data_IF_514701895263
#
_entry.id   IF_514701895263
#
_cell.length_a   1.000
_cell.length_b   1.000
_cell.length_c   1.000
_cell.angle_alpha   90.00
_cell.angle_beta   90.00
_cell.angle_gamma   90.00
#
_symmetry.space_group_name_H-M   'P 1'
#
loop_
_entity.id
_entity.type
_entity.pdbx_description
1 polymer ?
#
# COMPACT_ATOMS: atom_id res chain seq x y z
N UNK A 1 -1.29 -69.67 -18.20
CA UNK A 1 0.07 -70.41 -17.88
C UNK A 1 -0.25 -72.12 -17.48
N UNK A 2 -0.57 -72.20 -15.91
CA UNK A 2 -0.70 -73.04 -15.38
C UNK A 2 -1.14 -74.50 -16.10
N UNK A 3 -1.92 -74.52 -17.01
CA UNK A 3 -2.47 -75.03 -18.18
C UNK A 3 -1.65 -75.51 -19.24
N UNK A 4 -1.05 -74.44 -20.03
CA UNK A 4 -0.37 -74.60 -20.82
C UNK A 4 1.30 -75.56 -20.14
N UNK A 5 1.45 -75.11 -19.06
CA UNK A 5 2.67 -75.47 -18.38
C UNK A 5 2.28 -76.50 -18.38
N UNK A 6 1.05 -77.32 -17.74
CA UNK A 6 0.56 -78.61 -17.57
C UNK A 6 0.71 -79.26 -19.08
N UNK A 7 0.05 -79.26 -19.84
CA UNK A 7 0.26 -79.83 -21.53
C UNK A 7 1.35 -79.90 -22.29
N UNK A 8 2.33 -78.99 -21.44
CA UNK A 8 4.01 -79.22 -21.90
C UNK A 8 4.45 -80.29 -21.22
N UNK A 9 4.23 -80.06 -20.22
CA UNK A 9 4.99 -81.30 -19.08
C UNK A 9 4.45 -82.87 -19.86
N UNK A 10 2.79 -82.95 -19.98
CA UNK A 10 2.21 -84.27 -20.32
C UNK A 10 2.84 -84.67 -21.99
N UNK A 11 2.75 -83.37 -22.87
CA UNK A 11 3.82 -84.06 -24.06
C UNK A 11 4.99 -84.03 -23.89
N UNK A 12 5.54 -83.87 -22.80
CA UNK A 12 7.06 -83.92 -22.64
C UNK A 12 7.23 -85.32 -21.67
N UNK A 13 6.27 -86.04 -21.33
CA UNK A 13 6.47 -87.17 -20.96
C UNK A 13 5.49 -88.39 -21.47
N UNK A 14 5.55 -88.01 -22.94
CA UNK A 14 4.83 -88.67 -24.25
C UNK A 14 3.31 -89.32 -23.75
N UNK A 15 2.53 -88.78 -22.92
CA UNK A 15 0.94 -88.55 -22.37
C UNK A 15 0.23 -88.05 -22.84
N UNK A 16 0.79 -87.02 -23.48
CA UNK A 16 -0.12 -85.99 -23.92
C UNK A 16 -0.33 -85.61 -25.17
N UNK A 17 -1.58 -84.89 -26.05
CA UNK A 17 -1.64 -84.67 -27.44
C UNK A 17 -0.83 -83.61 -27.72
N UNK A 18 -0.10 -83.01 -28.32
CA UNK A 18 0.49 -82.04 -29.23
C UNK A 18 -0.76 -80.95 -29.38
N UNK A 19 -1.70 -81.19 -30.27
CA UNK A 19 -3.08 -80.19 -30.22
C UNK A 19 -3.47 -79.58 -28.94
N UNK A 20 -3.27 -80.58 -28.03
CA UNK A 20 -3.96 -79.93 -26.36
C UNK A 20 -3.11 -78.46 -26.00
N UNK A 21 -1.35 -78.71 -26.19
CA UNK A 21 -0.65 -78.12 -26.00
C UNK A 21 -0.70 -76.79 -26.94
N UNK A 22 -0.89 -77.24 -28.06
CA UNK A 22 -1.07 -75.78 -29.16
C UNK A 22 -2.07 -74.94 -28.58
N UNK A 23 -3.42 -75.31 -28.29
CA UNK A 23 -4.64 -75.01 -28.08
C UNK A 23 -4.63 -74.29 -26.54
N UNK A 24 -3.77 -74.56 -25.16
CA UNK A 24 -3.57 -74.47 -23.96
C UNK A 24 -2.80 -72.76 -24.55
N UNK A 25 -1.70 -73.07 -25.16
CA UNK A 25 -0.32 -71.83 -25.72
C UNK A 25 -1.19 -70.95 -26.37
N UNK A 26 -2.06 -71.35 -27.46
CA UNK A 26 -3.01 -70.22 -28.17
C UNK A 26 -3.72 -69.54 -27.31
N UNK A 27 -4.87 -70.03 -26.06
CA UNK A 27 -5.36 -69.37 -25.17
C UNK A 27 -4.62 -68.13 -24.52
N UNK A 28 -3.38 -68.88 -24.22
CA UNK A 28 -2.35 -67.76 -23.25
C UNK A 28 -2.70 -66.75 -24.12
N UNK A 29 -1.41 -67.35 -25.53
CA UNK A 29 -1.44 -65.48 -26.41
C UNK A 29 -2.37 -65.10 -26.78
N UNK A 30 -4.01 -65.10 -26.34
CA UNK A 30 -5.07 -64.33 -26.99
C UNK A 30 -5.24 -63.43 -24.93
N UNK A 31 -5.20 -63.72 -24.13
CA UNK A 31 -5.22 -63.49 -22.91
C UNK A 31 -4.04 -62.54 -22.88
N UNK A 32 -3.37 -62.59 -23.24
CA UNK A 32 -1.71 -61.97 -23.19
C UNK A 32 -2.00 -60.44 -23.95
N UNK A 33 -2.21 -61.24 -25.57
CA UNK A 33 -3.07 -60.18 -26.38
C UNK A 33 -4.03 -59.28 -25.76
N UNK A 34 -5.10 -59.69 -24.98
CA UNK A 34 -6.18 -59.01 -24.59
C UNK A 34 -5.13 -58.30 -23.15
N UNK A 35 -4.90 -58.32 -22.33
CA UNK A 35 -4.03 -57.95 -21.61
C UNK A 35 -3.28 -56.64 -21.95
N UNK A 36 -2.45 -56.83 -23.13
CA UNK A 36 -2.11 -55.74 -23.91
C UNK A 36 -2.80 -54.81 -24.52
N UNK A 37 -3.96 -54.90 -24.96
CA UNK A 37 -4.59 -54.05 -25.42
C UNK A 37 -5.27 -53.09 -24.18
N UNK A 38 -6.06 -53.52 -22.99
CA UNK A 38 -6.29 -53.56 -22.30
C UNK A 38 -5.34 -51.99 -21.47
N UNK A 39 -4.18 -52.44 -21.63
CA UNK A 39 -3.05 -51.60 -21.44
C UNK A 39 -2.65 -50.40 -22.02
N UNK A 40 -3.04 -50.72 -23.21
CA UNK A 40 -3.46 -49.63 -24.11
C UNK A 40 -4.55 -48.68 -24.38
N UNK A 41 -5.48 -49.33 -23.65
CA UNK A 41 -6.78 -48.33 -23.27
C UNK A 41 -6.49 -47.42 -22.66
N UNK A 42 -5.63 -48.24 -21.31
CA UNK A 42 -5.54 -47.05 -20.09
C UNK A 42 -4.48 -45.84 -20.43
N UNK A 43 -3.45 -45.90 -20.65
CA UNK A 43 -2.67 -45.51 -21.46
C UNK A 43 -3.14 -44.03 -22.23
N UNK A 44 -4.21 -44.58 -23.03
CA UNK A 44 -4.96 -43.74 -23.86
C UNK A 44 -5.93 -43.11 -23.32
N UNK A 45 -6.43 -43.32 -22.31
CA UNK A 45 -7.17 -42.18 -21.71
C UNK A 45 -6.62 -42.15 -20.53
N UNK A 46 -5.31 -42.24 -19.75
CA UNK A 46 -4.22 -41.12 -19.35
C UNK A 46 -3.69 -40.11 -19.87
N UNK A 47 -3.60 -40.49 -21.18
CA UNK A 47 -2.80 -39.58 -22.47
C UNK A 47 -4.12 -38.21 -22.46
N UNK A 48 -5.53 -38.73 -22.17
CA UNK A 48 -6.56 -37.74 -22.91
C UNK A 48 -6.92 -36.96 -21.22
N UNK A 49 -6.72 -37.29 -19.89
CA UNK A 49 -6.67 -36.80 -19.01
C UNK A 49 -5.74 -35.01 -18.71
N UNK A 50 -4.34 -36.13 -19.07
CA UNK A 50 -3.53 -35.00 -19.12
C UNK A 50 -3.61 -33.70 -20.06
N UNK A 51 -4.63 -34.07 -21.43
CA UNK A 51 -5.36 -33.25 -22.59
C UNK A 51 -6.00 -32.30 -21.83
N UNK A 52 -7.34 -33.31 -20.76
CA UNK A 52 -7.85 -32.27 -20.43
C UNK A 52 -7.51 -31.30 -18.83
N UNK A 53 -6.26 -31.72 -18.65
CA UNK A 53 -5.91 -31.00 -17.35
C UNK A 53 -5.11 -29.69 -17.79
N UNK A 54 -4.53 -29.76 -19.17
CA UNK A 54 -3.90 -28.42 -19.52
C UNK A 54 -5.15 -27.64 -20.13
N UNK A 55 -6.05 -28.30 -20.62
CA UNK A 55 -6.88 -27.16 -21.22
C UNK A 55 -7.65 -26.41 -20.33
N UNK A 56 -8.23 -27.25 -18.51
CA UNK A 56 -8.40 -26.93 -17.53
C UNK A 56 -7.49 -25.41 -16.76
N UNK A 57 -6.24 -25.99 -17.30
CA UNK A 57 -5.05 -24.86 -16.87
C UNK A 57 -5.24 -24.09 -17.50
N UNK A 58 -5.15 -23.90 -19.13
CA UNK A 58 -5.17 -22.86 -19.88
C UNK A 58 -7.00 -22.07 -19.12
N UNK A 59 -8.03 -22.37 -19.19
CA UNK A 59 -9.29 -21.81 -18.81
C UNK A 59 -9.46 -21.13 -17.74
N UNK A 60 -8.34 -21.41 -16.81
CA UNK A 60 -8.10 -20.49 -15.55
C UNK A 60 -7.31 -19.93 -15.86
N UNK A 61 -5.92 -19.69 -16.42
CA UNK A 61 -5.42 -18.21 -16.45
C UNK A 61 -6.43 -17.65 -17.56
N UNK A 62 -7.06 -18.00 -18.26
CA UNK A 62 -7.72 -17.09 -19.37
C UNK A 62 -8.82 -15.82 -18.55
N UNK A 63 -9.29 -16.88 -17.32
CA UNK A 63 -10.40 -16.60 -16.43
C UNK A 63 -9.55 -15.81 -15.46
N UNK A 64 -8.19 -15.46 -15.04
CA UNK A 64 -7.67 -14.53 -14.04
C UNK A 64 -6.80 -13.37 -15.45
N UNK A 65 -6.46 -13.68 -16.67
CA UNK A 65 -6.60 -12.49 -17.18
C UNK A 65 -7.51 -11.49 -17.21
N UNK A 66 -9.12 -12.04 -17.87
CA UNK A 66 -9.98 -11.37 -17.64
C UNK A 66 -10.61 -10.51 -16.71
N UNK A 67 -10.21 -11.49 -15.51
CA UNK A 67 -10.64 -10.91 -14.10
C UNK A 67 -9.32 -9.24 -13.68
N UNK A 68 -8.35 -9.97 -14.10
CA UNK A 68 -7.24 -8.55 -14.26
C UNK A 68 -8.04 -7.14 -15.26
N UNK A 69 -7.91 -7.73 -16.32
CA UNK A 69 -8.58 -6.74 -17.20
C UNK A 69 -9.55 -5.95 -16.47
N UNK A 70 -10.88 -6.49 -15.88
CA UNK A 70 -12.40 -5.94 -15.09
C UNK A 70 -11.96 -5.41 -14.07
N UNK A 71 -10.70 -5.21 -13.57
CA UNK A 71 -9.98 -4.69 -12.19
C UNK A 71 -9.27 -3.48 -12.57
N UNK A 72 -8.80 -3.59 -13.79
CA UNK A 72 -8.06 -2.47 -14.61
C UNK A 72 -9.11 -1.88 -15.15
N UNK A 73 -10.23 -1.76 -15.24
CA UNK A 73 -11.19 -1.07 -15.97
C UNK A 73 -11.95 -0.51 -15.30
N UNK A 74 -12.30 -1.19 -13.61
CA UNK A 74 -12.96 -0.47 -12.60
C UNK A 74 -12.29 0.39 -12.02
N UNK A 75 -10.91 0.11 -11.63
CA UNK A 75 -10.15 1.14 -11.55
C UNK A 75 -10.49 2.75 -12.37
N UNK A 76 -9.83 2.65 -13.66
CA UNK A 76 -9.63 3.94 -14.14
C UNK A 76 -11.07 4.27 -14.09
N UNK A 77 -11.84 3.71 -14.13
CA UNK A 77 -13.61 4.35 -14.33
C UNK A 77 -13.56 5.30 -12.62
N UNK A 78 -12.80 4.52 -11.59
CA UNK A 78 -12.77 4.85 -10.52
C UNK A 78 -12.27 6.14 -10.22
N UNK A 79 -11.41 6.76 -10.92
CA UNK A 79 -10.55 7.52 -11.49
C UNK A 79 -11.18 8.85 -11.95
N UNK A 80 -12.34 8.48 -13.00
CA UNK A 80 -13.13 9.39 -13.71
C UNK A 80 -13.88 10.15 -12.55
N UNK A 81 -13.66 10.15 -10.89
CA UNK A 81 -14.40 10.43 -10.07
C UNK A 81 -13.14 11.08 -9.07
N UNK A 82 -13.19 12.50 -8.77
CA UNK A 82 -11.97 12.49 -7.88
C UNK A 82 -12.54 12.99 -6.36
N UNK A 83 -12.18 12.46 -5.76
CA UNK A 83 -12.56 12.83 -3.99
C UNK A 83 -11.81 12.91 -3.67
N UNK A 84 -12.33 14.07 -2.17
CA UNK A 84 -11.68 14.36 -1.22
C UNK A 84 -11.21 13.22 -0.45
N UNK A 85 -9.52 12.90 0.41
CA UNK A 85 -9.68 11.94 0.84
C UNK A 85 -9.62 12.11 2.33
N UNK A 86 -9.69 13.52 2.84
CA UNK A 86 -10.05 13.86 3.74
C UNK A 86 -11.44 15.01 4.05
N UNK A 87 -11.89 14.99 4.77
CA UNK A 87 -12.74 16.39 5.58
C UNK A 87 -12.25 17.57 5.56
N UNK A 88 -12.62 19.02 4.66
CA UNK A 88 -12.12 19.98 4.85
C UNK A 88 -12.33 21.03 4.17
N UNK A 89 -12.11 22.03 3.11
CA UNK A 89 -12.34 23.37 2.62
C UNK A 89 -11.66 23.09 1.35
N UNK A 90 -12.35 23.32 0.45
CA UNK A 90 -11.58 23.43 -1.05
C UNK A 90 -11.57 24.74 -1.24
N UNK A 91 -9.74 25.27 -1.61
CA UNK A 91 -9.12 26.46 -1.38
C UNK A 91 -8.70 26.10 -2.93
N UNK A 92 -8.34 27.39 -3.82
CA UNK A 92 -7.67 27.52 -4.69
C UNK A 92 -7.87 26.70 -6.15
N UNK A 93 -8.87 26.16 -6.85
CA UNK A 93 -9.81 25.61 -7.53
C UNK A 93 -9.22 25.76 -8.93
N UNK A 94 -8.11 25.10 -9.72
CA UNK A 94 -7.28 25.79 -11.04
C UNK A 94 -8.03 25.03 -11.71
N UNK A 95 -9.14 24.79 -11.93
CA UNK A 95 -9.95 24.28 -12.78
C UNK A 95 -11.34 23.90 -13.25
N UNK A 96 -11.58 24.58 -14.31
CA UNK A 96 -13.31 25.09 -14.76
C UNK A 96 -14.09 23.52 -15.42
N UNK A 97 -15.18 23.93 -15.44
CA UNK A 97 -15.71 23.04 -16.97
C UNK A 97 -15.69 23.03 -17.98
N UNK A 98 -14.95 22.38 -18.53
CA UNK A 98 -14.87 22.02 -20.04
C UNK A 98 -13.19 22.27 -20.20
N UNK A 99 -12.09 22.48 -19.25
CA UNK A 99 -10.80 22.50 -18.99
C UNK A 99 -10.61 20.94 -19.83
N UNK A 100 -9.05 20.76 -20.31
CA UNK A 100 -8.54 19.44 -20.17
C UNK A 100 -7.71 19.59 -19.43
N UNK A 101 -7.77 18.40 -18.98
CA UNK A 101 -6.91 17.87 -17.37
C UNK A 101 -5.49 16.81 -17.88
N UNK A 102 -4.56 17.14 -17.36
CA UNK A 102 -3.89 15.83 -17.50
C UNK A 102 -3.09 15.27 -16.46
N UNK A 103 -2.58 13.73 -16.22
CA UNK A 103 -2.14 13.41 -15.00
C UNK A 103 -1.15 14.02 -14.67
N UNK A 104 -1.32 13.79 -13.08
CA UNK A 104 -0.21 15.18 -12.35
C UNK A 104 -0.62 16.04 -12.15
N UNK A 105 -1.65 16.81 -12.72
CA UNK A 105 -2.03 18.16 -12.86
C UNK A 105 -3.13 18.31 -11.57
N UNK A 106 -2.49 19.83 -10.52
CA UNK A 106 -3.45 19.84 -9.34
C UNK A 106 -4.52 20.72 -9.38
N UNK A 107 -5.60 20.04 -9.10
CA UNK A 107 -6.87 20.64 -9.85
C UNK A 107 -7.30 22.01 -8.15
N UNK A 108 -7.00 21.13 -7.29
CA UNK A 108 -7.63 21.90 -5.87
C UNK A 108 -6.76 21.49 -4.82
N UNK A 109 -7.11 22.09 -3.95
CA UNK A 109 -6.21 22.22 -2.47
C UNK A 109 -7.71 22.13 -1.96
N UNK A 110 -7.42 21.01 -0.62
CA UNK A 110 -8.11 20.80 0.55
C UNK A 110 -7.19 20.95 1.76
N UNK A 111 -7.94 22.22 2.74
CA UNK A 111 -7.44 22.31 3.72
C UNK A 111 -7.91 22.00 4.57
N UNK A 112 -7.87 20.95 5.24
CA UNK A 112 -8.27 20.18 6.67
C UNK A 112 -8.18 21.35 8.14
N UNK A 113 -9.63 21.71 8.60
CA UNK A 113 -9.76 22.84 9.44
C UNK A 113 -10.12 22.68 10.45
N UNK A 114 -10.07 21.50 10.65
CA UNK A 114 -9.98 20.43 12.24
C UNK A 114 -8.53 20.54 12.49
N UNK A 115 -7.78 20.61 11.68
CA UNK A 115 -6.20 20.31 11.75
C UNK A 115 -5.03 21.43 11.90
N UNK A 116 -5.59 22.41 11.96
CA UNK A 116 -4.85 23.26 12.07
C UNK A 116 -3.46 23.19 13.12
N UNK A 117 -2.54 24.00 12.83
CA UNK A 117 -1.39 23.97 13.82
C UNK A 117 -0.63 25.59 13.63
N UNK A 118 -0.09 26.19 14.47
CA UNK A 118 0.50 26.84 14.49
C UNK A 118 2.05 26.79 14.75
N UNK A 119 2.97 27.51 13.46
CA UNK A 119 4.15 27.50 13.74
C UNK A 119 5.05 29.09 14.17
N UNK A 120 5.64 28.78 15.70
CA UNK A 120 5.46 30.21 16.21
C UNK A 120 7.45 30.09 15.72
N UNK A 121 8.03 31.17 15.54
CA UNK A 121 9.97 31.29 15.04
C UNK A 121 10.32 31.71 16.38
N UNK A 122 10.77 31.33 17.10
CA UNK A 122 11.46 31.61 18.28
C UNK A 122 12.80 32.05 17.88
N UNK A 123 13.41 32.98 18.73
CA UNK A 123 15.07 33.05 18.10
C UNK A 123 15.88 31.83 19.44
N UNK A 124 17.02 31.51 19.31
CA UNK A 124 17.48 30.56 19.88
C UNK A 124 17.83 30.90 21.08
N UNK A 125 17.95 32.02 21.69
CA UNK A 125 17.80 32.42 23.23
C UNK A 125 17.03 32.74 23.98
N UNK A 126 15.68 32.18 23.12
CA UNK A 126 14.51 32.27 24.18
C UNK A 126 14.07 30.81 24.19
N UNK A 127 14.59 29.84 23.36
CA UNK A 127 14.99 28.05 23.73
C UNK A 127 14.68 27.55 25.00
N UNK A 128 16.19 28.31 25.58
CA UNK A 128 16.37 27.33 26.78
C UNK A 128 15.00 27.35 27.96
N UNK A 129 13.99 28.26 27.45
CA UNK A 129 13.44 27.71 28.62
C UNK A 129 11.67 27.38 27.85
N UNK A 130 11.86 26.88 26.99
CA UNK A 130 10.33 26.80 25.99
C UNK A 130 10.51 25.01 25.82
N UNK A 131 9.68 24.34 26.71
CA UNK A 131 9.34 22.83 26.90
C UNK A 131 8.45 22.32 26.20
N UNK A 132 8.20 21.34 25.87
CA UNK A 132 7.34 20.50 25.26
C UNK A 132 5.62 20.40 26.12
N UNK A 133 4.82 20.92 25.72
CA UNK A 133 3.33 20.93 26.88
C UNK A 133 3.09 22.19 27.82
N UNK A 134 4.17 23.35 27.59
CA UNK A 134 4.07 24.41 28.13
C UNK A 134 2.31 25.11 27.10
N UNK A 135 1.84 25.96 28.15
CA UNK A 135 0.97 27.19 27.41
C UNK A 135 1.49 28.33 27.10
N UNK A 136 0.56 28.48 25.99
CA UNK A 136 0.83 29.64 25.28
C UNK A 136 -0.12 30.69 24.90
N UNK A 137 0.16 31.26 25.18
CA UNK A 137 -1.15 32.57 24.65
C UNK A 137 -1.06 32.89 23.62
N UNK A 138 -2.13 33.03 22.57
CA UNK A 138 -2.66 33.43 21.28
C UNK A 138 -2.90 34.25 20.75
N UNK A 139 -2.56 35.42 20.51
CA UNK A 139 -3.29 36.64 19.55
C UNK A 139 -3.44 36.53 17.82
N UNK A 140 -4.65 36.31 17.54
CA UNK A 140 -4.58 36.62 16.01
C UNK A 140 -4.33 37.66 15.71
N UNK A 141 -4.19 38.52 14.46
CA UNK A 141 -3.76 39.78 13.74
C UNK A 141 -4.93 40.27 13.14
N UNK A 142 -5.52 39.24 12.57
CA UNK A 142 -6.86 39.53 11.84
C UNK A 142 -8.49 39.48 12.77
N UNK A 143 -8.38 39.49 14.52
CA UNK A 143 -9.58 39.52 15.13
C UNK A 143 -8.53 39.98 16.43
N UNK A 144 -8.49 41.65 16.64
CA UNK A 144 -7.69 41.86 18.20
C UNK A 144 -8.68 41.18 19.33
N UNK A 145 -9.92 40.78 19.21
CA UNK A 145 -10.71 40.20 20.69
C UNK A 145 -10.43 38.69 20.61
N UNK A 146 -9.66 38.25 19.83
CA UNK A 146 -9.59 36.42 19.81
C UNK A 146 -8.16 36.17 20.14
N UNK A 147 -8.04 36.02 22.14
CA UNK A 147 -6.87 35.49 22.29
C UNK A 147 -7.43 34.66 22.91
N UNK A 148 -6.37 33.33 22.35
CA UNK A 148 -6.64 31.77 23.14
C UNK A 148 -5.53 31.02 23.52
N UNK A 149 -6.25 30.28 24.31
CA UNK A 149 -4.48 29.55 24.82
C UNK A 149 -4.27 28.51 23.57
N UNK A 150 -2.92 28.00 23.74
CA UNK A 150 -2.70 26.51 22.71
C UNK A 150 -1.82 26.13 23.99
N UNK A 151 -0.86 24.89 23.09
CA UNK A 151 -0.49 24.32 24.12
C UNK A 151 1.07 23.63 23.16
N UNK A 152 2.73 23.78 23.40
CA UNK A 152 3.24 23.64 22.78
C UNK A 152 3.66 22.28 22.46
N UNK A 153 3.57 22.06 21.37
CA UNK A 153 3.43 20.81 21.01
C UNK A 153 4.88 19.68 20.59
N UNK A 154 5.92 20.56 19.74
CA UNK A 154 7.39 20.04 19.54
C UNK A 154 7.77 21.27 19.23
N UNK A 155 9.48 21.13 19.36
CA UNK A 155 10.60 22.30 19.05
C UNK A 155 10.92 21.41 17.81
N UNK A 156 11.45 22.26 16.35
CA UNK A 156 12.02 21.47 15.52
C UNK A 156 14.18 21.51 16.43
N UNK A 157 14.30 20.12 15.14
CA UNK A 157 15.79 19.72 15.89
C UNK A 157 16.36 20.40 15.70
N UNK A 158 16.57 21.27 14.54
CA UNK A 158 17.71 22.50 13.60
C UNK A 158 16.93 24.06 13.48
N UNK A 159 17.62 25.07 13.20
CA UNK A 159 17.21 26.03 13.18
C UNK A 159 16.29 26.18 11.84
N UNK A 160 15.49 26.87 10.74
CA UNK A 160 15.16 27.21 9.79
C UNK A 160 16.18 27.60 8.67
N UNK A 161 16.95 28.12 9.20
CA UNK A 161 18.11 28.14 8.37
C UNK A 161 19.37 27.09 7.74
N UNK A 162 19.09 25.69 8.29
CA UNK A 162 19.42 24.50 7.88
C UNK A 162 18.89 23.86 6.54
N UNK A 163 17.19 24.66 6.95
CA UNK A 163 16.55 23.58 6.15
C UNK A 163 15.85 24.58 4.83
N UNK A 164 16.66 25.64 4.88
CA UNK A 164 16.36 26.63 3.79
C UNK A 164 17.28 25.94 2.44
N UNK A 165 16.68 26.49 1.35
CA UNK A 165 17.10 25.85 0.02
C UNK A 165 18.50 26.55 -0.42
N UNK A 166 18.28 27.88 0.44
CA UNK A 166 19.54 29.50 -0.29
C UNK A 166 19.76 29.44 1.73
N UNK A 167 21.01 28.75 2.52
CA UNK A 167 21.41 28.89 3.69
C UNK A 167 22.66 30.10 3.23
N UNK A 168 21.99 31.30 4.02
CA UNK A 168 22.70 32.35 4.50
C UNK A 168 24.30 32.06 4.65
N UNK A 169 24.87 32.37 3.46
CA UNK A 169 26.67 32.64 3.36
C UNK A 169 26.26 33.80 3.54
N UNK A 170 27.78 34.07 4.62
CA UNK A 170 28.55 35.20 4.97
C UNK A 170 29.70 35.30 3.80
N UNK A 171 29.24 35.94 2.69
CA UNK A 171 30.20 36.37 1.87
C UNK A 171 31.20 37.32 1.71
N UNK A 172 31.46 37.67 2.75
CA UNK A 172 32.37 39.25 3.32
C UNK A 172 33.40 38.66 4.27
N UNK A 173 33.68 37.29 4.77
CA UNK A 173 34.49 37.05 5.72
C UNK A 173 34.58 37.50 6.92
N UNK A 174 33.61 38.28 7.71
CA UNK A 174 33.28 38.78 8.72
C UNK A 174 32.06 37.69 9.00
N UNK A 175 32.37 37.04 10.65
CA UNK A 175 31.99 36.59 11.03
C UNK A 175 30.59 37.16 11.99
N UNK A 176 29.56 37.66 11.28
CA UNK A 176 28.76 38.09 12.42
C UNK A 176 28.00 37.25 12.83
N UNK A 177 27.42 37.10 14.83
CA UNK A 177 26.85 35.93 15.06
C UNK A 177 25.43 36.58 14.57
N UNK A 178 24.73 36.10 13.54
CA UNK A 178 23.29 36.21 13.61
C UNK A 178 22.28 34.86 14.47
N UNK A 179 21.49 36.11 15.28
CA UNK A 179 21.13 34.87 15.91
C UNK A 179 19.61 33.99 15.14
N UNK A 180 19.78 32.66 15.27
CA UNK A 180 18.85 31.86 14.74
C UNK A 180 17.30 31.68 15.21
N UNK A 181 16.79 31.35 14.39
CA UNK A 181 15.45 30.89 14.64
C UNK A 181 14.74 29.70 14.41
N UNK A 182 14.42 28.82 15.35
CA UNK A 182 14.06 27.24 15.39
C UNK A 182 12.28 27.87 15.61
N UNK A 183 11.52 27.16 14.57
CA UNK A 183 10.19 26.65 14.59
C UNK A 183 9.91 25.89 15.60
N UNK A 184 8.59 26.41 16.19
CA UNK A 184 7.85 25.78 17.38
C UNK A 184 6.96 25.56 16.95
N UNK A 185 6.21 24.17 16.93
CA UNK A 185 4.87 23.78 16.54
C UNK A 185 4.04 24.27 17.82
N UNK A 186 3.20 24.40 17.60
CA UNK A 186 1.78 24.54 18.86
C UNK A 186 0.56 24.07 18.00
N UNK A 187 0.02 23.42 18.93
CA UNK A 187 -1.16 22.88 18.76
C UNK A 187 -2.46 23.30 19.24
N UNK A 188 -3.31 24.02 18.31
CA UNK A 188 -4.92 24.62 18.64
C UNK A 188 -5.55 23.93 19.29
N UNK A 189 -6.71 24.26 20.55
CA UNK A 189 -7.40 23.73 20.87
C UNK A 189 -9.05 23.40 20.03
N UNK A 190 -9.30 22.02 20.28
CA UNK A 190 -10.56 21.96 18.92
C UNK A 190 -11.41 22.84 19.05
N UNK A 191 -12.14 23.27 20.25
CA UNK A 191 -13.17 24.30 20.62
C UNK A 191 -12.68 25.69 19.54
N UNK A 192 -11.77 25.96 19.84
CA UNK A 192 -11.37 27.25 18.76
C UNK A 192 -11.04 26.87 17.06
N UNK A 193 -11.02 25.90 16.71
CA UNK A 193 -10.76 25.27 15.41
C UNK A 193 -12.27 25.53 15.07
N UNK A 194 -13.09 24.60 15.50
CA UNK A 194 -14.30 24.21 15.34
C UNK A 194 -15.04 26.14 15.24
N UNK A 195 -14.97 27.39 15.79
CA UNK A 195 -15.60 28.28 15.36
C UNK A 195 -15.40 28.86 13.61
N UNK A 196 -14.00 28.21 13.24
CA UNK A 196 -14.12 28.13 11.90
C UNK A 196 -13.51 30.15 11.74
N UNK A 197 -13.10 30.67 12.86
CA UNK A 197 -12.68 31.97 12.53
C UNK A 197 -10.57 31.79 12.14
N UNK A 198 -10.01 30.60 12.44
CA UNK A 198 -9.03 30.73 12.13
C UNK A 198 -8.92 30.02 10.65
N UNK A 199 -7.96 30.40 9.78
CA UNK A 199 -7.53 30.15 8.33
C UNK A 199 -5.98 29.79 8.36
N UNK A 200 -5.99 29.04 7.35
CA UNK A 200 -4.07 28.83 7.70
C UNK A 200 -3.82 29.86 7.13
N UNK A 201 -2.02 30.66 7.33
CA UNK A 201 -1.81 31.69 6.41
C UNK A 201 -1.86 32.84 7.56
N UNK A 202 -2.86 32.56 8.30
CA UNK A 202 -2.66 33.90 9.55
C UNK A 202 -1.72 34.29 9.69
N UNK A 203 -1.49 35.69 10.35
CA UNK A 203 0.00 36.04 10.67
C UNK A 203 -0.87 35.80 12.66
N UNK A 204 0.00 35.61 14.00
CA UNK A 204 -0.31 35.34 14.79
C UNK A 204 0.38 35.41 15.70
N UNK A 205 0.21 36.33 16.83
CA UNK A 205 1.70 36.95 17.65
C UNK A 205 1.34 35.61 19.25
N UNK A 206 2.49 34.63 19.48
CA UNK A 206 2.47 33.55 20.65
C UNK A 206 3.51 34.14 21.34
N UNK A 207 2.40 34.38 22.79
CA UNK A 207 3.39 34.98 24.35
C UNK A 207 3.35 33.19 24.91
N UNK A 208 4.73 33.19 25.27
CA UNK A 208 4.85 31.67 26.23
C UNK A 208 4.83 32.28 27.78
N UNK A 209 3.82 31.52 28.30
CA UNK A 209 4.45 31.58 29.98
C UNK A 209 5.06 30.00 30.79
N UNK A 210 6.69 31.05 30.46
CA UNK A 210 7.85 29.85 30.79
C UNK A 210 7.46 29.40 32.56
N UNK A 211 6.64 30.08 33.00
CA UNK A 211 6.10 29.37 34.70
C UNK A 211 5.11 27.81 34.58
N UNK A 212 4.72 27.46 33.17
CA UNK A 212 3.19 26.77 33.37
C UNK A 212 4.43 25.26 32.91
N UNK A 213 5.72 25.25 32.68
CA UNK A 213 6.26 24.63 32.08
C UNK A 213 5.87 22.90 33.04
N UNK A 214 5.47 21.69 32.36
CA UNK A 214 5.03 20.61 33.27
C UNK A 214 6.75 19.94 33.68
N UNK A 215 6.46 19.84 35.20
CA UNK A 215 7.49 19.36 35.54
C UNK A 215 7.78 18.27 35.17
N UNK A 216 9.43 17.76 34.88
CA UNK A 216 9.88 17.10 34.38
C UNK A 216 10.12 16.03 35.83
N UNK A 217 9.36 14.60 35.66
CA UNK A 217 9.46 13.82 36.25
C UNK A 217 10.43 12.79 35.70
N UNK A 218 11.56 12.75 36.72
CA UNK A 218 12.67 12.27 36.69
C UNK A 218 12.01 10.70 36.95
#
# INVERSE_FOLDING_TARGET
MRAADRAAQLVKSKVGSQSTLDDAQTAVDQTKAAVAGADAQIASANANIGVLEAQYAEAQSTLRTLELTRDKAKRDLSFTILRAPYDGVVGNLSVERGDMITAGQKLAVIVPMDKLYIVANFKETQLAKLVPGEKVRISVDASSDNTFEGTVSSLAPASGAVFSLLPPENATGNFTKVVQRVPVRIDVPADVLKTGRLRAGLSVVVNVDSRTAPQATN
#
